data_IF_587489391960
#
_entry.id   IF_587489391960
#
_cell.length_a   1.000
_cell.length_b   1.000
_cell.length_c   1.000
_cell.angle_alpha   90.00
_cell.angle_beta   90.00
_cell.angle_gamma   90.00
#
_symmetry.space_group_name_H-M   'P 1'
#
loop_
_entity.id
_entity.type
_entity.pdbx_description
1 polymer ?
#
# COMPACT_ATOMS: atom_id res chain seq x y z
N UNK A 1 -4.64 20.46 1.51
CA UNK A 1 -4.59 19.00 1.90
C UNK A 1 -4.24 19.04 4.04
N UNK A 2 -5.33 18.50 4.55
CA UNK A 2 -4.40 18.63 6.25
C UNK A 2 -3.20 18.28 6.53
N UNK A 3 -2.25 18.48 7.76
CA UNK A 3 -0.88 18.41 7.66
C UNK A 3 -0.67 16.57 8.46
N UNK A 4 -1.40 16.11 8.52
CA UNK A 4 -1.74 15.02 8.91
C UNK A 4 -1.50 13.99 7.41
N UNK A 5 -2.29 14.21 6.69
CA UNK A 5 -2.46 13.74 5.50
C UNK A 5 -0.88 13.71 4.26
N UNK A 6 -0.56 14.73 4.73
CA UNK A 6 0.89 15.40 4.27
C UNK A 6 1.91 14.72 4.71
N UNK A 7 1.86 14.24 5.74
CA UNK A 7 3.12 13.30 7.07
C UNK A 7 3.04 12.15 6.35
N UNK A 8 1.41 11.60 6.39
CA UNK A 8 0.99 9.95 5.76
C UNK A 8 1.93 9.80 4.17
N UNK A 9 1.54 10.71 3.70
CA UNK A 9 1.67 10.36 2.26
C UNK A 9 3.52 10.50 2.29
N UNK A 10 4.35 11.54 2.67
CA UNK A 10 5.43 11.54 2.88
C UNK A 10 6.10 10.20 3.73
N UNK A 11 5.26 9.51 4.59
CA UNK A 11 6.04 8.41 4.94
C UNK A 11 5.43 7.14 4.68
N UNK A 12 4.75 7.24 3.63
CA UNK A 12 4.71 5.92 2.41
C UNK A 12 5.72 5.92 1.21
N UNK A 13 6.08 7.51 0.50
CA UNK A 13 7.37 7.90 -0.28
C UNK A 13 8.88 7.42 0.34
N UNK A 14 8.71 8.14 2.12
CA UNK A 14 9.99 7.80 2.82
C UNK A 14 10.22 6.30 2.80
N UNK A 15 9.21 5.57 3.13
CA UNK A 15 9.26 3.82 3.53
C UNK A 15 9.32 3.17 2.11
N UNK A 16 9.04 3.11 0.96
CA UNK A 16 9.10 2.83 -0.30
C UNK A 16 10.51 2.20 -0.42
N UNK A 17 11.79 3.23 -0.54
CA UNK A 17 12.83 2.51 -0.94
C UNK A 17 13.30 0.70 -0.24
N UNK A 18 12.87 1.49 1.33
CA UNK A 18 13.04 0.54 2.43
C UNK A 18 11.88 -0.98 2.13
N UNK A 19 11.30 -0.51 1.29
CA UNK A 19 9.85 -1.88 1.29
C UNK A 19 10.71 -2.63 0.17
N UNK A 20 11.29 -1.89 -0.92
CA UNK A 20 11.62 -2.21 -2.43
C UNK A 20 13.25 -2.61 -2.26
N UNK A 21 13.98 -2.63 -0.97
CA UNK A 21 14.98 -3.31 -0.97
C UNK A 21 14.82 -4.86 -0.09
N UNK A 22 13.78 -4.65 0.48
CA UNK A 22 13.53 -5.82 1.58
C UNK A 22 13.10 -6.54 0.78
N UNK A 23 11.77 -6.51 -0.32
CA UNK A 23 11.76 -7.06 -1.30
C UNK A 23 12.28 -7.62 -1.86
N UNK A 24 13.10 -7.03 -2.70
CA UNK A 24 14.00 -7.64 -3.52
C UNK A 24 15.55 -8.48 -2.93
N UNK A 25 15.53 -8.31 -1.69
CA UNK A 25 16.31 -9.58 -0.58
C UNK A 25 15.86 -10.80 -0.53
N UNK A 26 14.44 -10.50 -0.27
CA UNK A 26 13.60 -11.97 -0.10
C UNK A 26 13.08 -13.01 -1.43
N UNK A 27 12.90 -11.43 -2.24
CA UNK A 27 12.45 -12.55 -4.03
C UNK A 27 13.54 -11.86 -4.95
N UNK A 28 14.13 -12.79 -5.41
CA UNK A 28 15.01 -12.99 -6.11
C UNK A 28 14.25 -12.50 -7.65
N UNK A 29 13.08 -12.18 -7.83
CA UNK A 29 12.16 -11.65 -8.79
C UNK A 29 11.91 -10.06 -8.99
N UNK A 30 12.00 -9.64 -10.08
CA UNK A 30 11.49 -8.40 -10.64
C UNK A 30 9.85 -8.35 -10.66
N UNK A 31 9.29 -8.90 -10.69
CA UNK A 31 8.13 -8.68 -10.83
C UNK A 31 7.30 -8.19 -9.55
N UNK A 32 7.77 -8.67 -8.79
CA UNK A 32 6.62 -8.18 -7.32
C UNK A 32 7.27 -7.14 -7.14
N UNK A 33 8.76 -6.53 -7.01
CA UNK A 33 8.71 -5.42 -6.59
C UNK A 33 8.51 -3.99 -7.21
N UNK A 34 8.86 -4.16 -8.80
CA UNK A 34 7.48 -3.36 -9.63
C UNK A 34 6.06 -3.32 -9.09
N UNK A 35 5.33 -4.11 -9.18
CA UNK A 35 4.24 -4.00 -8.63
C UNK A 35 3.78 -3.14 -6.97
N UNK A 36 4.76 -3.49 -6.50
CA UNK A 36 5.08 -2.89 -5.20
C UNK A 36 5.06 -1.44 -4.83
N UNK A 37 5.80 -1.21 -5.89
CA UNK A 37 6.09 0.29 -5.96
C UNK A 37 4.59 1.11 -6.66
N UNK A 38 4.35 0.44 -7.80
CA UNK A 38 3.29 0.45 -8.35
C UNK A 38 1.86 1.13 -7.70
N UNK A 39 1.82 0.17 -6.90
CA UNK A 39 0.36 0.11 -5.45
C UNK A 39 1.10 1.08 -4.69
N UNK A 40 1.89 1.25 -4.46
CA UNK A 40 2.34 2.77 -3.47
C UNK A 40 2.31 3.78 -3.94
N UNK A 41 2.95 4.08 -5.37
CA UNK A 41 2.92 5.67 -5.96
C UNK A 41 1.30 5.22 -6.33
N UNK A 42 0.58 4.54 -6.75
CA UNK A 42 -0.68 5.07 -7.06
C UNK A 42 -1.97 5.06 -5.57
N UNK A 43 -1.52 4.78 -4.49
CA UNK A 43 -2.11 4.58 -3.27
C UNK A 43 -1.61 6.62 -2.70
N UNK A 44 -0.27 6.86 -2.80
CA UNK A 44 0.07 8.18 -2.81
C UNK A 44 -0.17 9.07 -3.81
N UNK A 45 -0.99 8.98 -5.16
CA UNK A 45 -1.33 9.95 -5.58
C UNK A 45 -3.06 9.69 -5.50
N UNK A 46 -3.71 8.49 -4.90
CA UNK A 46 -5.30 8.30 -4.70
C UNK A 46 -5.07 9.82 -3.45
N UNK A 47 -4.57 9.89 -2.50
CA UNK A 47 -4.47 10.78 -1.62
C UNK A 47 -4.22 12.59 -1.99
N UNK A 48 -3.10 12.20 -3.02
CA UNK A 48 -2.77 13.77 -3.27
C UNK A 48 -4.06 13.96 -3.97
N UNK A 49 -4.77 12.92 -5.26
CA UNK A 49 -5.71 13.43 -6.39
C UNK A 49 -6.98 14.16 -4.94
N UNK A 50 -7.38 13.17 -4.12
CA UNK A 50 -8.20 13.77 -2.79
C UNK A 50 -8.72 15.09 -2.87
N UNK A 51 -7.08 15.28 -2.45
CA UNK A 51 -7.17 17.25 -1.75
C UNK A 51 -6.86 18.14 -2.90
N UNK A 52 -6.38 17.66 -4.07
CA UNK A 52 -6.19 18.49 -5.51
C UNK A 52 -6.14 17.86 -6.74
N UNK A 53 -7.70 18.03 -6.64
CA UNK A 53 -8.43 17.27 -8.13
C UNK A 53 -7.93 17.30 -9.23
N UNK A 54 -7.27 18.86 -9.44
CA UNK A 54 -6.77 19.90 -10.83
C UNK A 54 -5.55 19.44 -10.74
N UNK A 55 -4.39 18.49 -10.25
CA UNK A 55 -2.99 18.33 -9.90
C UNK A 55 -3.10 16.73 -10.71
N UNK A 56 -3.82 16.04 -10.35
CA UNK A 56 -4.25 14.48 -10.75
C UNK A 56 -5.71 14.18 -11.06
N UNK A 57 -5.97 14.45 -12.17
CA UNK A 57 -7.93 14.09 -12.35
C UNK A 57 -7.92 13.13 -12.50
N UNK A 58 -8.01 12.04 -11.58
CA UNK A 58 -8.69 10.63 -12.10
C UNK A 58 -10.14 10.68 -12.23
N UNK A 59 -10.66 10.04 -13.36
CA UNK A 59 -11.83 10.42 -14.30
C UNK A 59 -12.47 8.81 -14.85
N UNK A 60 -13.66 8.61 -14.54
CA UNK A 60 -14.28 7.24 -15.36
C UNK A 60 -13.92 6.25 -14.69
N UNK A 61 -14.59 5.01 -15.32
CA UNK A 61 -14.24 3.89 -14.55
C UNK A 61 -12.99 3.48 -14.71
N UNK A 62 -12.15 3.87 -15.49
CA UNK A 62 -10.54 3.19 -14.76
C UNK A 62 -10.02 3.65 -13.92
N UNK A 63 -10.65 4.68 -13.07
CA UNK A 63 -10.04 4.92 -11.58
C UNK A 63 -10.70 3.86 -10.69
N UNK A 64 -11.30 2.77 -11.08
CA UNK A 64 -11.20 1.71 -10.51
C UNK A 64 -10.99 0.66 -11.03
N UNK A 65 -10.15 0.19 -11.86
CA UNK A 65 -9.37 -0.16 -11.98
C UNK A 65 -7.50 -0.47 -11.70
N UNK A 66 -7.15 0.94 -11.15
CA UNK A 66 -6.02 1.06 -10.53
C UNK A 66 -6.28 1.08 -9.43
N UNK A 67 -7.21 1.35 -8.83
CA UNK A 67 -8.18 0.77 -7.14
C UNK A 67 -8.41 -0.69 -7.02
N UNK A 68 -8.88 -1.16 -7.92
CA UNK A 68 -8.76 -2.62 -7.73
C UNK A 68 -7.12 -3.18 -7.79
N UNK A 69 -6.07 -2.66 -8.67
CA UNK A 69 -5.19 -2.80 -8.82
C UNK A 69 -4.20 -2.91 -7.75
N UNK A 70 -3.98 -1.74 -6.76
CA UNK A 70 -3.87 -1.24 -5.71
C UNK A 70 -4.52 -2.09 -4.32
N UNK A 71 -6.08 -2.80 -4.40
CA UNK A 71 -6.09 -3.52 -3.01
C UNK A 71 -5.61 -5.01 -3.52
N UNK A 72 -5.89 -5.46 -5.02
CA UNK A 72 -5.44 -6.65 -5.66
C UNK A 72 -3.79 -7.01 -5.27
N UNK A 73 -2.89 -5.71 -6.17
CA UNK A 73 -1.77 -6.17 -5.65
C UNK A 73 -1.27 -6.53 -3.77
N UNK A 74 -2.13 -5.43 -3.28
CA UNK A 74 -1.39 -5.37 -1.25
C UNK A 74 -1.62 -6.96 -1.12
N UNK A 75 -3.05 -7.41 -1.25
CA UNK A 75 -3.31 -8.40 -1.18
C UNK A 75 -2.67 -9.73 -1.45
N UNK A 76 -2.29 -9.70 -2.43
CA UNK A 76 -1.21 -10.66 -3.39
C UNK A 76 -0.16 -10.74 -2.80
N UNK A 77 0.32 -9.37 -2.25
CA UNK A 77 1.94 -9.36 -1.67
C UNK A 77 1.65 -9.89 -0.28
N UNK A 78 0.68 -9.61 0.39
CA UNK A 78 0.17 -9.77 1.78
C UNK A 78 -0.11 -11.03 2.37
N UNK A 79 -0.56 -12.18 0.73
CA UNK A 79 -0.93 -13.87 0.99
C UNK A 79 0.65 -14.78 0.81
N UNK A 80 1.22 -13.51 -0.27
CA UNK A 80 2.70 -13.98 -0.41
C UNK A 80 3.67 -14.21 0.42
N UNK A 81 3.73 -12.70 1.46
CA UNK A 81 4.67 -12.44 2.76
C UNK A 81 4.15 -13.40 3.72
N UNK A 82 3.31 -14.01 4.05
CA UNK A 82 2.07 -14.66 5.48
C UNK A 82 3.13 -15.86 4.87
N UNK A 83 2.89 -16.48 3.44
CA UNK A 83 3.22 -17.97 3.23
C UNK A 83 4.92 -18.15 3.27
N UNK A 84 5.93 -16.81 3.68
CA UNK A 84 7.25 -16.75 3.42
C UNK A 84 7.69 -16.45 4.79
N UNK A 85 6.76 -15.47 5.75
CA UNK A 85 7.76 -15.04 6.43
C UNK A 85 7.76 -16.17 7.51
N UNK A 86 6.72 -17.42 7.39
CA UNK A 86 8.00 -18.16 8.60
C UNK A 86 8.82 -18.58 8.70
N UNK A 87 10.02 -18.46 7.37
CA UNK A 87 10.89 -18.62 7.11
C UNK A 87 11.69 -17.40 7.00
N UNK A 88 10.72 -16.52 7.35
CA UNK A 88 11.99 -15.35 7.88
C UNK A 88 11.87 -14.99 9.31
N UNK A 89 11.04 -15.53 10.02
CA UNK A 89 10.60 -15.21 11.46
C UNK A 89 11.01 -15.88 12.26
N UNK A 90 11.53 -17.53 12.08
CA UNK A 90 12.23 -18.68 12.85
C UNK A 90 13.93 -17.76 13.23
N UNK A 91 14.29 -16.67 12.89
CA UNK A 91 15.00 -15.95 13.30
C UNK A 91 14.97 -14.94 14.36
N UNK A 92 13.27 -14.49 14.94
CA UNK A 92 12.98 -13.94 16.08
C UNK A 92 11.97 -14.07 17.13
N UNK A 93 11.77 -14.61 18.07
CA UNK A 93 10.89 -15.13 19.17
C UNK A 93 9.85 -15.21 19.05
N UNK A 94 9.37 -16.08 18.54
CA UNK A 94 7.56 -16.65 18.54
C UNK A 94 7.18 -16.30 19.83
N UNK A 95 6.32 -15.17 19.93
CA UNK A 95 5.45 -15.05 20.35
C UNK A 95 4.15 -15.05 19.74
N UNK A 96 2.93 -15.92 20.02
CA UNK A 96 1.51 -15.87 19.21
C UNK A 96 1.11 -14.58 19.03
N UNK A 97 0.92 -13.87 20.32
CA UNK A 97 0.70 -12.51 20.57
C UNK A 97 0.96 -11.45 19.64
N UNK A 98 2.91 -11.52 19.56
CA UNK A 98 3.37 -10.47 19.03
C UNK A 98 2.73 -10.06 17.71
N UNK A 99 2.84 -11.16 16.59
CA UNK A 99 2.22 -11.59 15.47
C UNK A 99 1.20 -11.30 14.90
N UNK A 100 0.04 -11.01 16.11
CA UNK A 100 -1.53 -10.27 15.72
C UNK A 100 -1.26 -9.02 15.82
N UNK A 101 -0.86 -8.45 16.89
CA UNK A 101 -0.60 -7.28 16.94
C UNK A 101 -0.26 -6.31 15.98
N UNK A 102 0.90 -7.02 15.03
CA UNK A 102 1.61 -6.29 14.52
C UNK A 102 0.74 -6.71 13.22
N UNK A 103 0.23 -7.34 12.85
CA UNK A 103 -0.80 -6.88 11.59
C UNK A 103 -2.23 -6.89 11.96
N UNK A 104 -2.38 -6.32 13.01
CA UNK A 104 -3.43 -5.53 13.34
C UNK A 104 -2.96 -3.38 13.14
N UNK A 105 -1.70 -3.89 13.76
CA UNK A 105 -1.18 -2.09 13.57
C UNK A 105 -1.16 -2.11 11.87
N UNK A 106 -0.64 -3.01 11.40
CA UNK A 106 -0.62 -2.71 9.64
C UNK A 106 -1.49 -2.29 8.82
N UNK A 107 -2.55 -3.53 9.26
CA UNK A 107 -3.88 -3.23 8.76
C UNK A 107 -4.28 -1.43 9.14
N UNK A 108 -4.48 -1.20 10.33
CA UNK A 108 -4.90 0.35 10.66
C UNK A 108 -3.81 0.99 10.04
N UNK A 109 -2.82 0.76 9.64
CA UNK A 109 -2.15 2.01 9.29
C UNK A 109 -2.18 2.14 7.17
N UNK A 110 -2.83 0.88 7.01
CA UNK A 110 -3.23 0.54 5.78
C UNK A 110 -4.47 1.06 5.34
N UNK A 111 -5.26 0.91 5.71
CA UNK A 111 -6.66 1.01 5.95
C UNK A 111 -7.41 2.63 5.50
N UNK A 112 -6.31 3.74 5.83
CA UNK A 112 -6.70 5.02 5.18
C UNK A 112 -6.37 5.45 3.58
N UNK A 113 -5.77 4.36 3.25
CA UNK A 113 -5.24 4.47 1.55
C UNK A 113 -6.36 3.95 1.08
N UNK A 114 -6.86 2.98 1.49
CA UNK A 114 -7.91 2.56 0.49
C UNK A 114 -9.47 2.89 1.05
N UNK A 115 -9.33 3.77 1.96
CA UNK A 115 -10.55 4.68 2.29
C UNK A 115 -10.45 6.21 0.95
N UNK A 116 -9.42 6.36 1.09
CA UNK A 116 -9.18 7.75 0.12
C UNK A 116 -9.31 7.19 -1.24
N UNK A 117 -8.43 5.97 -1.92
CA UNK A 117 -8.70 5.54 -3.07
C UNK A 117 -10.47 5.36 -3.64
N UNK A 118 -10.77 4.67 -2.63
CA UNK A 118 -12.78 4.45 -2.79
C UNK A 118 -13.22 5.80 -2.99
N UNK A 119 -12.55 6.80 -2.07
CA UNK A 119 -13.66 7.97 -2.48
C UNK A 119 -13.18 8.82 -3.42
N UNK A 120 -11.99 8.57 -3.60
CA UNK A 120 -11.69 9.26 -5.13
C UNK A 120 -12.12 8.42 -6.67
N UNK A 121 -12.34 7.28 -6.70
CA UNK A 121 -13.26 6.52 -7.62
C UNK A 121 -14.85 6.93 -7.50
N UNK A 122 -15.47 7.25 -6.56
CA UNK A 122 -17.02 7.84 -6.56
C UNK A 122 -16.76 9.00 -6.90
N UNK A 123 -16.01 9.68 -6.48
CA UNK A 123 -15.86 11.03 -7.32
C UNK A 123 -15.67 10.87 -8.69
N UNK A 124 -15.01 10.15 -9.36
CA UNK A 124 -14.05 9.81 -10.23
C UNK A 124 -15.51 9.51 -11.47
N UNK A 125 -16.60 9.42 -10.79
CA UNK A 125 -17.94 9.15 -11.82
C UNK A 125 -18.89 9.86 -11.56
N UNK A 126 -18.71 10.73 -10.44
CA UNK A 126 -19.57 11.92 -9.93
C UNK A 126 -19.20 13.32 -11.31
#
# INVERSE_FOLDING_TARGET
>A
MPWWASLYVAFIIISLPFGLMTIRRIEKDILHPLGGLLSTLLSASFIVSYYYPDLLPYHGAQTWLYWGFVVGWDCYSYLRLNNRLPELLEQTDDSPGRRNNVFLIGLIITLPVYIWGFLVCLRAMA
#
